data_IF_374313090172
#
_entry.id   IF_374313090172
#
_cell.length_a   1.000
_cell.length_b   1.000
_cell.length_c   1.000
_cell.angle_alpha   90.00
_cell.angle_beta   90.00
_cell.angle_gamma   90.00
#
_symmetry.space_group_name_H-M   'P 1'
#
loop_
_entity.id
_entity.type
_entity.pdbx_description
1 polymer ?
#
# COMPACT_ATOMS: atom_id res chain seq x y z
N UNK A 1 -16.37 10.83 -22.38
CA UNK A 1 -16.82 9.38 -22.19
C UNK A 1 -15.11 8.79 -20.98
N UNK A 2 -14.07 8.69 -21.38
CA UNK A 2 -12.83 8.58 -21.09
C UNK A 2 -13.28 8.74 -19.40
N UNK A 3 -13.44 9.96 -19.31
CA UNK A 3 -13.01 9.96 -17.66
C UNK A 3 -14.41 9.97 -16.63
N UNK A 4 -15.67 9.75 -17.64
CA UNK A 4 -16.98 9.14 -16.69
C UNK A 4 -16.63 7.71 -16.53
N UNK A 5 -15.61 6.97 -17.18
CA UNK A 5 -15.26 5.26 -17.28
C UNK A 5 -14.37 5.08 -16.14
N UNK A 6 -13.54 6.05 -16.04
CA UNK A 6 -12.28 6.24 -15.17
C UNK A 6 -12.81 6.30 -13.86
N UNK A 7 -14.08 7.38 -13.51
CA UNK A 7 -14.63 7.38 -12.25
C UNK A 7 -15.84 6.61 -11.75
N UNK A 8 -16.47 5.70 -12.89
CA UNK A 8 -17.05 4.50 -12.55
C UNK A 8 -16.08 3.46 -12.29
N UNK A 9 -15.50 3.23 -12.62
CA UNK A 9 -13.89 2.08 -12.49
C UNK A 9 -13.81 2.47 -10.87
N UNK A 10 -13.24 3.37 -10.68
CA UNK A 10 -12.69 4.03 -9.45
C UNK A 10 -13.61 3.95 -8.23
N UNK A 11 -14.71 4.25 -8.60
CA UNK A 11 -15.89 3.71 -7.38
C UNK A 11 -16.14 2.69 -7.52
N UNK A 12 -16.02 1.38 -8.14
CA UNK A 12 -16.40 0.20 -8.37
C UNK A 12 -15.09 -0.29 -7.94
N UNK A 13 -14.00 0.27 -7.36
CA UNK A 13 -12.72 -0.49 -6.90
C UNK A 13 -12.52 -0.07 -5.64
N UNK A 14 -13.61 0.90 -5.39
CA UNK A 14 -13.63 1.64 -3.94
C UNK A 14 -14.35 0.64 -3.37
N UNK A 15 -15.95 0.58 -3.73
CA UNK A 15 -16.82 -0.34 -3.17
C UNK A 15 -16.00 -1.82 -2.83
N UNK A 16 -15.22 -2.47 -3.93
CA UNK A 16 -15.04 -3.75 -3.33
C UNK A 16 -13.80 -3.45 -2.27
N UNK A 17 -12.98 -2.95 -2.48
CA UNK A 17 -12.11 -2.21 -1.40
C UNK A 17 -12.74 -2.57 0.19
N UNK A 18 -13.88 -1.61 -0.03
CA UNK A 18 -14.73 -1.80 1.74
C UNK A 18 -15.43 -3.00 1.61
N UNK A 19 -15.97 -3.40 0.57
CA UNK A 19 -16.40 -4.79 1.13
C UNK A 19 -15.64 -5.79 1.61
N UNK A 20 -14.25 -5.96 1.13
CA UNK A 20 -12.66 -6.71 0.90
C UNK A 20 -13.01 -6.89 2.76
N UNK A 21 -12.76 -5.15 2.81
CA UNK A 21 -11.80 -4.97 4.18
C UNK A 21 -13.23 -5.39 5.29
N UNK A 22 -14.61 -4.88 5.18
CA UNK A 22 -15.53 -5.24 5.77
C UNK A 22 -15.06 -7.02 6.47
N UNK A 23 -15.20 -7.58 5.31
CA UNK A 23 -15.32 -9.46 5.61
C UNK A 23 -14.03 -9.25 6.39
N UNK A 24 -12.41 -8.93 6.36
CA UNK A 24 -11.65 -9.59 6.81
C UNK A 24 -11.29 -8.68 8.40
N UNK A 25 -12.50 -7.74 8.59
CA UNK A 25 -12.27 -7.00 9.99
C UNK A 25 -13.03 -8.35 10.90
N UNK A 26 -14.13 -8.88 10.01
CA UNK A 26 -15.23 -9.77 10.84
C UNK A 26 -13.97 -10.88 11.30
N UNK A 27 -13.34 -11.63 10.46
CA UNK A 27 -12.53 -12.91 10.39
C UNK A 27 -11.59 -12.41 11.57
N UNK A 28 -10.56 -11.50 11.88
CA UNK A 28 -9.62 -11.51 12.19
C UNK A 28 -9.71 -10.78 13.92
N UNK A 29 -9.28 -11.40 14.92
CA UNK A 29 -9.26 -10.86 16.00
C UNK A 29 -8.98 -9.67 16.46
N UNK A 30 -10.49 -8.87 17.36
CA UNK A 30 -10.24 -7.65 17.93
C UNK A 30 -11.12 -6.86 16.64
N UNK A 31 -10.94 -7.48 15.13
CA UNK A 31 -11.55 -6.41 13.91
C UNK A 31 -13.00 -5.66 14.05
N UNK A 32 -13.69 -6.98 14.73
CA UNK A 32 -14.91 -6.72 14.57
C UNK A 32 -15.55 -5.27 15.20
N UNK A 33 -14.76 -5.34 17.01
CA UNK A 33 -15.31 -4.26 17.36
C UNK A 33 -14.61 -3.01 16.87
N UNK A 34 -13.89 -2.57 16.27
CA UNK A 34 -13.12 -1.70 15.10
C UNK A 34 -13.65 -1.51 13.72
N UNK A 35 -14.37 -2.65 13.46
CA UNK A 35 -14.99 -2.25 11.81
C UNK A 35 -15.55 -1.18 11.26
N UNK A 36 -16.61 -0.53 12.36
CA UNK A 36 -16.99 0.68 11.66
C UNK A 36 -16.18 1.82 11.34
N UNK A 37 -14.88 2.00 12.33
CA UNK A 37 -14.16 3.01 13.03
C UNK A 37 -13.52 2.71 11.42
N UNK A 38 -12.81 1.56 11.44
CA UNK A 38 -11.76 1.22 10.30
C UNK A 38 -12.34 1.44 8.72
N UNK A 39 -13.52 1.09 8.57
CA UNK A 39 -14.00 1.33 7.24
C UNK A 39 -14.81 3.00 7.03
N UNK A 40 -14.67 3.87 7.96
CA UNK A 40 -14.88 5.01 8.04
C UNK A 40 -13.55 5.44 7.44
N UNK A 41 -12.28 5.09 8.34
CA UNK A 41 -11.30 5.60 7.87
C UNK A 41 -10.81 5.20 6.81
N UNK A 42 -11.05 4.19 6.08
CA UNK A 42 -10.84 3.29 5.20
C UNK A 42 -10.92 4.02 3.71
N UNK A 43 -12.60 4.65 3.95
CA UNK A 43 -13.38 5.15 2.98
C UNK A 43 -12.76 6.69 3.01
N UNK A 44 -12.73 7.38 3.64
CA UNK A 44 -11.97 8.82 4.04
C UNK A 44 -10.46 8.87 3.16
N UNK A 45 -9.78 8.11 3.44
CA UNK A 45 -8.39 7.85 3.10
C UNK A 45 -8.03 7.59 0.99
N UNK A 46 -9.52 6.22 1.12
CA UNK A 46 -9.44 6.00 -0.41
C UNK A 46 -10.24 6.79 -1.14
N UNK A 47 -10.95 7.77 -0.65
CA UNK A 47 -12.15 8.55 -1.74
C UNK A 47 -11.11 9.72 -2.45
N UNK A 48 -9.37 9.64 -1.90
CA UNK A 48 -8.54 10.50 -3.07
C UNK A 48 -8.75 9.64 -4.13
N UNK A 49 -9.28 8.33 -4.56
CA UNK A 49 -9.18 7.62 -5.90
C UNK A 49 -10.12 8.14 -6.48
N UNK A 50 -10.96 8.81 -6.09
CA UNK A 50 -12.64 9.31 -6.76
C UNK A 50 -12.03 10.49 -7.29
N UNK A 51 -11.14 11.51 -6.88
CA UNK A 51 -10.55 12.77 -7.91
C UNK A 51 -9.95 12.72 -9.01
N UNK A 52 -10.79 12.91 -9.92
CA UNK A 52 -10.45 12.90 -11.36
C UNK A 52 -9.05 13.63 -11.43
N UNK A 53 -8.33 14.58 -10.79
CA UNK A 53 -7.14 15.01 -10.98
C UNK A 53 -5.75 14.29 -10.41
N UNK A 54 -6.08 12.83 -9.67
CA UNK A 54 -5.43 11.88 -9.93
C UNK A 54 -5.25 10.74 -10.52
N UNK A 55 -6.55 10.77 -11.49
CA UNK A 55 -6.94 9.66 -12.16
C UNK A 55 -5.22 9.02 -13.42
N UNK A 56 -4.32 10.24 -13.70
CA UNK A 56 -3.00 10.07 -14.47
C UNK A 56 -2.11 9.72 -13.23
N UNK A 57 -2.44 9.05 -12.53
CA UNK A 57 -1.18 8.54 -11.83
C UNK A 57 -1.43 7.01 -11.25
N UNK A 58 -0.31 6.45 -11.35
CA UNK A 58 -0.41 4.94 -11.46
C UNK A 58 -0.17 4.14 -10.58
N UNK A 59 0.15 5.47 -9.09
CA UNK A 59 0.33 5.14 -7.77
C UNK A 59 -0.48 5.10 -7.39
N UNK A 60 -1.72 5.57 -7.45
CA UNK A 60 -2.97 5.96 -6.92
C UNK A 60 -4.20 4.43 -7.71
N UNK A 61 -3.88 4.45 -9.13
CA UNK A 61 -4.54 2.85 -9.11
C UNK A 61 -4.08 1.75 -8.54
N UNK A 62 -2.26 1.95 -8.92
CA UNK A 62 -1.64 0.80 -7.80
C UNK A 62 -2.04 0.38 -6.34
N UNK A 63 -1.92 1.72 -5.71
CA UNK A 63 -2.67 1.57 -4.12
C UNK A 63 -3.72 1.09 -3.99
N UNK A 64 -4.82 1.84 -4.88
CA UNK A 64 -6.36 1.32 -4.16
C UNK A 64 -6.33 -0.45 -4.50
N UNK A 65 -5.68 -0.93 -5.52
CA UNK A 65 -5.45 -2.40 -5.67
C UNK A 65 -4.48 -3.14 -4.40
N UNK A 66 -3.80 -2.65 -4.05
CA UNK A 66 -3.03 -3.38 -2.93
C UNK A 66 -3.98 -3.04 -1.59
N UNK A 67 -4.26 -2.01 -1.26
CA UNK A 67 -5.62 -1.90 -0.76
C UNK A 67 -7.20 -3.47 -0.69
N UNK A 68 -7.34 -3.28 -1.70
CA UNK A 68 -8.13 -4.23 -2.38
C UNK A 68 -7.44 -5.75 -1.69
N UNK A 69 -6.28 -5.76 -2.30
CA UNK A 69 -5.67 -7.01 -2.40
C UNK A 69 -5.28 -7.56 -0.98
N UNK A 70 -4.98 -6.39 -0.56
CA UNK A 70 -4.64 -6.46 1.48
C UNK A 70 -5.74 -6.86 1.84
N UNK A 71 -7.04 -6.75 1.92
CA UNK A 71 -8.63 -6.83 2.34
C UNK A 71 -9.08 -8.24 1.50
N UNK A 72 -9.02 -8.60 0.31
CA UNK A 72 -8.84 -9.91 0.58
C UNK A 72 -7.86 -11.15 1.02
N UNK A 73 -6.44 -10.78 0.56
CA UNK A 73 -5.86 -11.61 1.41
C UNK A 73 -6.41 -12.31 2.73
N UNK A 74 -6.20 -13.80 2.93
CA UNK A 74 -6.25 -14.86 4.06
C UNK A 74 -5.09 -15.54 4.01
N UNK A 75 -4.50 -16.22 4.81
CA UNK A 75 -3.67 -17.56 4.64
C UNK A 75 -4.38 -18.73 4.56
N UNK A 76 -3.90 -19.83 3.29
CA UNK A 76 -4.73 -20.73 2.46
C UNK A 76 -6.12 -19.88 1.61
N UNK A 77 -6.03 -18.79 1.84
CA UNK A 77 -7.45 -18.13 0.33
C UNK A 77 -6.94 -17.03 -0.08
N UNK A 78 -5.72 -17.02 -0.76
CA UNK A 78 -5.41 -15.83 -1.56
C UNK A 78 -5.03 -15.51 -2.86
N UNK A 79 -5.91 -16.85 -3.70
CA UNK A 79 -6.06 -16.58 -5.20
C UNK A 79 -6.33 -14.91 -5.76
N UNK A 80 -7.33 -15.13 -4.68
CA UNK A 80 -8.05 -13.48 -5.77
C UNK A 80 -6.86 -12.45 -5.16
N UNK A 81 -6.34 -12.10 -4.25
CA UNK A 81 -5.81 -11.32 -3.65
C UNK A 81 -4.47 -11.63 -4.34
N UNK A 82 -3.92 -12.43 -5.01
CA UNK A 82 -2.36 -13.22 -6.11
C UNK A 82 -3.18 -12.23 -7.62
N UNK A 83 -4.36 -12.36 -8.34
CA UNK A 83 -4.73 -11.58 -9.36
C UNK A 83 -4.45 -10.29 -9.49
N UNK A 84 -5.52 -9.88 -8.48
CA UNK A 84 -5.59 -8.29 -7.89
C UNK A 84 -4.26 -8.05 -7.54
N UNK A 85 -3.11 -8.40 -7.10
CA UNK A 85 -1.77 -8.01 -6.88
C UNK A 85 -0.92 -8.00 -8.33
N UNK A 86 -1.28 -9.11 -9.28
CA UNK A 86 -1.04 -9.20 -10.51
C UNK A 86 -1.22 -8.01 -11.17
N UNK A 87 -2.28 -7.59 -11.30
CA UNK A 87 -3.08 -6.33 -12.17
C UNK A 87 -2.47 -5.25 -11.47
N UNK A 88 -2.18 -4.82 -10.23
CA UNK A 88 -1.39 -3.73 -9.78
C UNK A 88 0.07 -3.72 -10.11
N UNK A 89 1.17 -5.09 -9.98
CA UNK A 89 2.11 -4.88 -10.42
C UNK A 89 2.41 -4.20 -11.94
N UNK A 90 1.42 -5.17 -12.55
CA UNK A 90 1.38 -4.54 -13.99
C UNK A 90 1.55 -3.20 -14.67
N UNK A 91 0.62 -2.51 -13.44
CA UNK A 91 0.54 -1.05 -13.61
C UNK A 91 1.94 0.14 -13.06
N UNK A 92 2.33 -0.38 -11.76
CA UNK A 92 3.30 -0.01 -11.17
C UNK A 92 4.28 -0.96 -10.39
N UNK A 93 5.78 -1.32 -10.97
CA UNK A 93 6.65 -1.69 -10.08
C UNK A 93 6.73 -1.43 -8.14
N UNK A 94 6.31 0.31 -7.69
CA UNK A 94 6.08 0.18 -6.57
C UNK A 94 4.90 -0.82 -5.77
N UNK A 95 4.54 -1.97 -6.35
CA UNK A 95 3.84 -2.93 -5.52
C UNK A 95 4.50 -4.16 -5.30
N UNK A 96 5.86 -4.40 -5.95
CA UNK A 96 6.68 -5.56 -5.86
C UNK A 96 7.23 -5.44 -4.24
N UNK A 97 7.12 -4.66 -3.41
CA UNK A 97 7.32 -4.62 -1.76
C UNK A 97 6.12 -5.66 -1.19
N UNK A 98 5.41 -5.38 -1.91
CA UNK A 98 3.74 -6.01 -1.03
C UNK A 98 3.86 -7.44 -1.76
N UNK A 99 4.20 -7.85 -2.80
CA UNK A 99 4.41 -8.97 -3.55
C UNK A 99 5.23 -9.91 -2.57
N UNK A 100 6.88 -9.50 -2.37
CA UNK A 100 7.79 -10.02 -1.22
C UNK A 100 7.35 -10.33 0.05
N UNK A 101 6.77 -9.61 0.55
CA UNK A 101 6.64 -9.63 2.07
C UNK A 101 5.55 -10.32 1.66
N UNK A 102 4.54 -10.86 0.93
CA UNK A 102 3.36 -12.07 1.03
C UNK A 102 3.89 -13.07 0.92
N UNK A 103 4.85 -13.49 -0.07
CA UNK A 103 5.89 -14.41 -0.55
C UNK A 103 6.78 -14.69 0.82
N UNK A 104 7.25 -13.88 1.94
CA UNK A 104 7.89 -14.22 3.06
C UNK A 104 6.99 -14.71 3.89
N UNK A 105 5.88 -13.83 3.90
CA UNK A 105 4.90 -14.38 5.10
C UNK A 105 4.70 -15.88 5.09
N UNK A 106 4.06 -16.23 3.68
CA UNK A 106 3.62 -17.33 3.29
C UNK A 106 5.06 -18.72 3.65
N UNK A 107 6.29 -18.04 3.08
CA UNK A 107 7.35 -18.79 3.47
C UNK A 107 7.45 -19.36 4.97
N UNK A 108 7.48 -18.01 5.43
CA UNK A 108 7.41 -18.30 7.14
C UNK A 108 6.30 -19.30 8.07
N UNK A 109 5.24 -19.38 7.36
CA UNK A 109 4.02 -19.82 7.64
C UNK A 109 4.24 -21.39 7.04
N UNK A 110 5.34 -21.66 6.11
CA UNK A 110 5.59 -22.62 6.17
C UNK A 110 4.26 -23.30 4.90
N UNK A 111 3.64 -22.36 3.64
CA UNK A 111 3.09 -22.00 3.14
C UNK A 111 3.83 -22.44 1.55
N UNK A 112 4.25 -23.44 1.40
CA UNK A 112 4.94 -23.58 0.06
C UNK A 112 4.04 -23.67 -1.03
N UNK A 113 3.07 -23.64 -1.47
CA UNK A 113 2.04 -23.74 -1.99
C UNK A 113 1.90 -22.08 -2.51
N UNK A 114 1.37 -21.28 -1.46
CA UNK A 114 1.40 -19.31 -1.65
C UNK A 114 2.46 -18.78 -1.66
N UNK A 115 3.54 -19.26 -1.24
CA UNK A 115 4.86 -19.07 -1.09
C UNK A 115 5.12 -19.31 -2.60
N UNK A 116 5.31 -19.94 -3.23
CA UNK A 116 5.79 -20.37 -4.41
C UNK A 116 5.30 -19.61 -5.42
N UNK A 117 3.09 -19.39 -5.43
CA UNK A 117 2.88 -18.43 -6.22
C UNK A 117 3.39 -16.51 -5.78
N UNK A 118 3.52 -16.55 -5.13
CA UNK A 118 4.15 -15.35 -4.85
C UNK A 118 5.70 -15.20 -5.51
N UNK A 119 6.14 -15.89 -5.11
CA UNK A 119 7.80 -16.18 -6.46
C UNK A 119 7.30 -16.31 -7.82
N UNK A 120 6.56 -17.21 -8.15
CA UNK A 120 6.06 -17.04 -9.43
C UNK A 120 5.94 -15.53 -10.37
N UNK A 121 4.95 -14.95 -9.35
CA UNK A 121 4.54 -13.69 -9.67
C UNK A 121 6.06 -12.82 -9.95
N UNK A 122 6.95 -12.75 -8.86
CA UNK A 122 8.06 -11.68 -9.39
C UNK A 122 8.73 -12.18 -10.00
N UNK A 123 8.73 -13.82 -10.32
CA UNK A 123 10.06 -14.13 -11.78
C UNK A 123 8.92 -14.08 -12.44
N UNK A 124 7.56 -13.73 -13.37
CA UNK A 124 7.14 -12.86 -14.32
C UNK A 124 7.47 -11.88 -13.93
N UNK A 125 7.08 -10.77 -13.22
CA UNK A 125 7.41 -9.51 -13.60
C UNK A 125 9.03 -9.41 -14.01
N UNK A 126 9.75 -10.06 -13.24
CA UNK A 126 11.18 -9.57 -13.65
C UNK A 126 11.64 -9.76 -15.01
N UNK A 127 11.08 -10.88 -15.46
CA UNK A 127 10.69 -11.51 -17.04
C UNK A 127 10.15 -10.52 -18.13
N UNK A 128 9.15 -9.62 -17.47
CA UNK A 128 8.42 -8.52 -18.28
C UNK A 128 9.15 -7.30 -18.29
N UNK A 129 10.01 -7.01 -17.26
CA UNK A 129 10.77 -5.85 -17.03
C UNK A 129 12.37 -6.19 -18.11
N UNK A 130 12.61 -7.41 -17.66
CA UNK A 130 13.74 -7.63 -18.31
C UNK A 130 13.28 -7.41 -19.90
N UNK A 131 12.11 -7.93 -20.54
CA UNK A 131 12.00 -7.92 -21.64
C UNK A 131 11.56 -6.53 -22.34
N UNK A 132 11.40 -5.52 -21.95
CA UNK A 132 10.79 -4.21 -21.75
C UNK A 132 12.01 -3.21 -21.49
N UNK A 133 13.33 -3.89 -20.57
CA UNK A 133 14.61 -3.07 -20.73
C UNK A 133 15.69 -3.51 -22.27
N UNK A 134 15.63 -5.02 -22.53
CA UNK A 134 15.79 -5.44 -23.71
C UNK A 134 15.39 -3.92 -24.91
N UNK A 135 13.83 -4.07 -25.22
CA UNK A 135 13.09 -3.05 -26.27
C UNK A 135 13.59 -2.29 -26.28
N UNK A 136 13.48 -1.08 -24.52
CA UNK A 136 13.88 -0.10 -24.87
C UNK A 136 15.58 0.22 -25.18
N UNK A 137 16.68 -0.71 -24.87
CA UNK A 137 18.07 -0.28 -24.70
C UNK A 137 18.44 0.03 -26.13
N UNK A 138 17.99 -0.51 -27.34
CA UNK A 138 18.35 0.36 -28.89
C UNK A 138 18.03 1.68 -28.94
N UNK A 139 16.83 2.49 -28.12
CA UNK A 139 16.23 3.49 -28.38
C UNK A 139 16.59 4.60 -27.75
N UNK A 140 17.71 4.01 -26.69
CA UNK A 140 18.35 4.87 -25.42
C UNK A 140 19.94 5.80 -26.13
N UNK A 141 20.30 7.07 -26.83
CA UNK A 141 20.85 7.72 -27.30
C UNK A 141 22.36 7.91 -26.10
N UNK A 142 23.16 7.82 -26.54
CA UNK A 142 24.40 8.22 -25.59
C UNK A 142 24.29 9.90 -25.46
N UNK A 143 23.38 10.86 -26.07
CA UNK A 143 23.06 12.04 -26.07
C UNK A 143 21.86 12.27 -25.06
N UNK A 144 21.23 11.32 -24.89
CA UNK A 144 20.06 11.26 -23.52
C UNK A 144 20.40 12.06 -22.18
N UNK A 145 19.99 13.00 -22.08
CA UNK A 145 20.33 13.89 -20.81
C UNK A 145 19.86 12.30 -19.48
N UNK A 146 21.37 12.54 -18.64
CA UNK A 146 21.34 11.49 -17.47
C UNK A 146 20.35 12.14 -16.48
N UNK A 147 19.01 11.23 -15.81
CA UNK A 147 18.44 12.11 -14.59
C UNK A 147 18.98 12.12 -13.37
N UNK A 148 18.73 12.48 -12.86
CA UNK A 148 19.15 12.61 -11.21
C UNK A 148 18.99 11.41 -10.57
N UNK A 149 20.04 10.72 -9.63
CA UNK A 149 19.80 9.49 -8.97
C UNK A 149 18.62 9.28 -8.13
N UNK A 150 18.21 7.78 -7.84
CA UNK A 150 16.93 7.38 -7.15
C UNK A 150 17.22 7.64 -5.86
N UNK A 151 18.57 7.04 -5.51
CA UNK A 151 18.71 6.80 -4.05
C UNK A 151 19.10 8.73 -3.22
N UNK A 152 17.80 8.72 -2.06
CA UNK A 152 18.70 10.00 -2.08
C UNK A 152 17.75 9.77 -0.41
N UNK A 153 18.88 9.95 0.86
CA UNK A 153 18.43 9.89 1.76
C UNK A 153 17.60 11.31 2.44
N UNK A 154 16.51 10.91 2.12
CA UNK A 154 15.31 11.92 2.79
C UNK A 154 14.49 11.80 3.96
N UNK A 155 15.07 10.60 4.91
CA UNK A 155 14.51 10.64 6.23
C UNK A 155 12.99 10.69 6.24
N UNK A 156 12.81 10.79 8.01
CA UNK A 156 11.32 10.60 8.18
C UNK A 156 10.13 12.04 7.48
N UNK A 157 11.27 12.86 7.21
CA UNK A 157 10.32 13.87 6.54
C UNK A 157 10.31 13.46 5.41
N UNK A 158 10.94 12.71 4.46
CA UNK A 158 10.31 12.03 3.30
C UNK A 158 9.26 11.18 2.96
N UNK A 159 9.22 10.26 4.01
CA UNK A 159 8.43 9.19 3.96
C UNK A 159 6.67 10.25 4.41
N UNK A 160 7.12 11.02 5.56
CA UNK A 160 5.77 11.23 5.95
C UNK A 160 5.45 12.61 5.16
N UNK A 161 6.19 13.31 4.33
CA UNK A 161 5.84 13.96 3.48
C UNK A 161 5.24 13.35 2.18
N UNK A 162 5.64 12.30 2.03
CA UNK A 162 4.60 11.32 0.63
C UNK A 162 3.34 10.95 1.10
N UNK A 163 3.55 10.73 2.41
CA UNK A 163 1.83 10.32 2.77
C UNK A 163 1.31 11.04 3.13
N UNK A 164 1.23 12.56 3.84
CA UNK A 164 1.17 13.40 3.91
C UNK A 164 0.11 13.90 2.38
N UNK A 165 1.06 14.17 1.71
CA UNK A 165 1.05 14.89 0.06
C UNK A 165 -0.17 14.34 -0.90
N UNK A 166 0.28 12.59 -0.16
CA UNK A 166 -0.98 11.85 -1.41
C UNK A 166 -1.91 11.28 -0.28
N UNK A 167 -2.71 12.08 0.47
CA UNK A 167 -3.75 11.88 1.33
C UNK A 167 -4.52 13.09 1.68
N UNK A 168 -5.67 13.17 2.21
CA UNK A 168 -6.77 13.91 3.05
C UNK A 168 -5.96 14.96 4.04
N UNK A 169 -4.78 14.02 4.50
CA UNK A 169 -4.41 15.06 5.55
C UNK A 169 -3.23 16.14 4.78
N UNK A 170 -3.18 16.25 3.62
CA UNK A 170 -2.73 17.10 2.79
C UNK A 170 -3.00 18.57 3.58
N UNK A 171 -4.68 18.28 3.70
CA UNK A 171 -5.49 19.96 4.17
C UNK A 171 -5.52 20.11 5.53
N UNK A 172 -4.24 19.23 6.39
CA UNK A 172 -4.21 19.56 7.87
C UNK A 172 -2.92 20.37 8.33
N UNK A 173 -2.54 21.17 9.05
CA UNK A 173 -1.16 21.48 9.44
C UNK A 173 -0.25 20.93 9.75
N UNK A 174 1.02 20.18 8.61
CA UNK A 174 2.34 19.75 9.00
C UNK A 174 2.49 18.58 10.49
N UNK A 175 2.84 19.75 11.47
CA UNK A 175 2.62 19.67 12.58
C UNK A 175 1.31 18.80 13.46
N UNK A 176 0.29 18.52 12.94
CA UNK A 176 -0.63 17.56 12.92
C UNK A 176 -0.66 16.06 12.08
N UNK A 177 -0.39 16.62 10.83
CA UNK A 177 -0.58 15.62 9.97
C UNK A 177 0.82 14.25 9.96
N UNK A 178 1.60 14.61 9.99
CA UNK A 178 2.49 13.74 9.90
C UNK A 178 2.58 12.88 11.52
N UNK A 179 2.40 13.26 12.74
CA UNK A 179 1.91 12.60 13.77
C UNK A 179 0.99 11.38 13.44
N UNK A 180 -0.20 11.61 12.89
CA UNK A 180 -1.53 10.87 12.74
C UNK A 180 -0.90 9.98 11.76
N UNK A 181 -0.14 9.70 10.79
CA UNK A 181 0.30 8.69 10.12
C UNK A 181 1.73 7.92 10.67
N UNK A 182 2.20 8.43 12.08
CA UNK A 182 2.86 7.59 12.79
C UNK A 182 2.25 6.98 13.99
N UNK A 183 1.12 7.52 14.32
CA UNK A 183 -0.12 7.05 15.22
C UNK A 183 -0.66 5.82 14.18
N UNK A 184 -0.99 6.02 13.18
CA UNK A 184 -1.61 4.84 12.12
C UNK A 184 -0.65 3.64 11.95
N UNK A 185 0.70 3.85 12.41
CA UNK A 185 1.43 2.41 12.45
C UNK A 185 1.59 2.23 13.28
N UNK A 186 1.65 3.00 14.16
CA UNK A 186 1.37 2.34 15.86
C UNK A 186 0.23 1.67 16.24
N UNK A 187 -1.16 1.63 15.67
CA UNK A 187 -2.37 1.14 15.73
C UNK A 187 -2.07 -0.21 14.71
N UNK A 188 -1.73 -0.06 13.31
CA UNK A 188 -1.29 -1.36 13.43
C UNK A 188 -0.74 -2.01 13.43
N UNK A 189 0.73 -1.74 14.48
CA UNK A 189 1.25 -2.69 15.33
C UNK A 189 1.03 -3.23 16.69
N UNK A 190 -0.42 -2.22 17.25
CA UNK A 190 -1.22 -2.91 18.43
C UNK A 190 -1.84 -3.97 17.74
N UNK A 191 -2.80 -3.68 16.72
CA UNK A 191 -3.36 -4.91 16.31
C UNK A 191 -2.83 -6.19 16.10
N UNK A 192 -2.85 -7.01 17.56
CA UNK A 192 -2.30 -8.67 17.67
C UNK A 192 -3.29 -9.70 16.57
N UNK A 193 -3.08 -9.58 15.50
CA UNK A 193 -3.93 -10.43 14.44
C UNK A 193 -2.71 -10.44 13.15
N UNK A 194 -3.03 -11.56 12.28
CA UNK A 194 -2.01 -11.61 11.13
C UNK A 194 -2.16 -10.48 10.03
N UNK A 195 -3.64 -9.76 10.14
CA UNK A 195 -3.61 -8.37 9.63
C UNK A 195 -2.35 -7.23 10.03
N UNK A 196 -2.56 -7.06 11.55
CA UNK A 196 -2.19 -6.26 12.00
C UNK A 196 -0.79 -6.66 11.50
N UNK A 197 -0.20 -7.60 11.86
CA UNK A 197 1.43 -8.16 11.14
C UNK A 197 2.00 -7.67 10.06
N UNK A 198 0.84 -7.96 9.12
CA UNK A 198 1.17 -7.73 7.76
C UNK A 198 1.38 -6.20 7.51
N UNK A 199 0.31 -5.36 8.38
CA UNK A 199 -0.24 -4.15 8.21
C UNK A 199 1.20 -3.41 8.34
N UNK A 200 1.57 -3.89 9.70
CA UNK A 200 3.01 -3.08 10.09
C UNK A 200 4.50 -3.01 9.53
N UNK A 201 4.61 -4.58 8.68
CA UNK A 201 5.71 -4.93 8.07
C UNK A 201 5.59 -4.03 6.80
N UNK A 202 4.70 -3.75 6.32
CA UNK A 202 3.85 -3.57 5.13
C UNK A 202 4.08 -1.69 5.04
N UNK A 203 3.72 -1.03 6.18
CA UNK A 203 3.49 0.16 6.00
C UNK A 203 5.03 0.87 6.74
N UNK A 204 5.87 0.17 7.81
CA UNK A 204 7.16 0.34 8.38
C UNK A 204 7.92 -0.25 6.80
N UNK A 205 7.76 -0.51 6.10
CA UNK A 205 8.73 -1.35 4.83
C UNK A 205 8.91 -0.31 3.81
N UNK A 206 7.62 -0.06 3.55
CA UNK A 206 7.20 1.54 2.40
C UNK A 206 8.15 2.64 3.12
N UNK A 207 7.77 2.75 4.63
CA UNK A 207 8.39 4.21 5.43
C UNK A 207 10.21 3.96 5.02
N UNK A 208 10.43 2.44 5.48
CA UNK A 208 11.92 2.98 4.96
C UNK A 208 12.62 3.04 3.72
N UNK A 209 11.67 2.65 2.46
CA UNK A 209 12.04 2.49 1.24
C UNK A 209 11.71 4.34 0.84
N UNK A 210 10.79 4.81 1.33
CA UNK A 210 10.53 6.22 1.29
C UNK A 210 11.68 7.01 1.86
N UNK A 211 11.87 6.40 2.91
CA UNK A 211 13.12 7.63 3.58
C UNK A 211 14.58 7.07 2.98
N UNK A 212 14.62 6.14 2.04
CA UNK A 212 16.26 5.93 1.34
C UNK A 212 16.00 6.36 0.05
N UNK A 213 14.70 5.99 -1.14
CA UNK A 213 14.24 6.48 -1.95
C UNK A 213 14.04 7.28 -2.25
N UNK A 214 13.62 7.94 -3.53
CA UNK A 214 13.08 9.09 -4.09
C UNK A 214 13.44 10.24 -4.58
N UNK A 215 13.26 11.25 -5.25
CA UNK A 215 13.36 12.67 -5.07
C UNK A 215 12.35 13.26 -4.64
N UNK A 216 12.57 14.92 -3.94
CA UNK A 216 11.69 15.50 -3.35
C UNK A 216 10.69 16.08 -4.33
N UNK A 217 10.41 15.74 -5.51
CA UNK A 217 8.59 16.06 -6.55
C UNK A 217 7.76 14.27 -6.29
N UNK A 218 8.79 13.19 -5.76
CA UNK A 218 8.05 11.84 -5.81
C UNK A 218 6.99 11.59 -4.86
N UNK A 219 6.71 12.85 -3.73
CA UNK A 219 5.85 12.81 -3.18
C UNK A 219 4.65 11.86 -3.64
N UNK A 220 4.18 11.85 -4.65
CA UNK A 220 2.96 11.13 -4.72
C UNK A 220 3.21 9.56 -4.95
N UNK A 221 4.31 8.55 -4.64
CA UNK A 221 4.80 7.49 -4.53
C UNK A 221 3.86 7.21 -2.81
N UNK A 222 3.38 7.66 -2.13
CA UNK A 222 2.45 7.80 -1.16
C UNK A 222 1.23 7.62 -1.26
N UNK A 223 1.07 7.52 -2.73
CA UNK A 223 0.00 6.89 -2.92
C UNK A 223 -0.59 5.57 -3.27
N UNK A 224 0.69 4.93 -3.03
CA UNK A 224 0.65 3.64 -2.88
C UNK A 224 0.34 2.75 -1.60
N UNK A 225 0.41 3.60 -0.63
CA UNK A 225 -0.12 3.26 0.74
C UNK A 225 -1.02 4.51 1.30
N UNK A 226 -1.39 5.47 0.78
CA UNK A 226 -1.92 6.06 1.55
C UNK A 226 -3.48 5.49 1.55
N UNK A 227 -4.32 4.75 0.76
CA UNK A 227 -5.61 4.60 0.69
C UNK A 227 -5.82 3.83 1.71
N UNK A 228 -5.04 2.64 2.81
CA UNK A 228 -5.41 1.88 3.63
C UNK A 228 -4.60 1.62 4.82
N UNK A 229 -3.30 2.39 4.91
CA UNK A 229 -2.72 2.90 5.98
C UNK A 229 -3.46 3.80 7.29
N UNK A 230 -4.53 4.42 6.96
CA UNK A 230 -5.02 5.23 8.18
C UNK A 230 -6.31 3.70 8.96
N UNK A 231 -6.59 2.63 8.42
CA UNK A 231 -7.42 1.64 9.79
C UNK A 231 -6.51 1.45 10.35
N UNK A 232 -4.84 1.63 10.89
CA UNK A 232 -4.46 1.39 11.73
C UNK A 232 -5.24 2.24 13.01
N UNK A 233 -5.37 3.63 12.77
CA UNK A 233 -6.13 4.06 13.58
C UNK A 233 -7.09 3.66 14.42
N UNK A 234 -7.90 2.91 13.87
CA UNK A 234 -8.98 2.29 14.54
C UNK A 234 -7.99 0.99 15.56
N UNK A 235 -7.04 0.78 15.44
CA UNK A 235 -6.61 0.09 16.71
C UNK A 235 -5.68 0.71 17.29
N UNK A 236 -5.38 1.95 18.02
CA UNK A 236 -4.49 2.85 18.72
C UNK A 236 -5.24 2.72 20.09
N UNK A 237 -6.26 2.22 20.56
CA UNK A 237 -6.71 1.77 22.01
C UNK A 237 -6.01 0.25 22.41
N UNK A 238 -5.86 -0.41 21.46
CA UNK A 238 -5.06 -1.56 21.47
C UNK A 238 -3.62 -1.70 22.12
N UNK A 239 -3.42 -0.83 21.02
CA UNK A 239 -1.49 -0.45 20.88
C UNK A 239 -1.69 0.65 22.25
N UNK A 240 -1.99 1.62 22.83
CA UNK A 240 -2.21 2.18 24.64
C UNK A 240 -2.32 1.06 26.13
N UNK A 241 -2.83 -0.06 25.61
CA UNK A 241 -3.54 -1.00 26.46
C UNK A 241 -2.39 -1.30 26.11
N UNK A 242 -1.66 -2.17 24.93
CA UNK A 242 -0.50 -2.85 25.51
C UNK A 242 0.91 -2.32 26.03
N UNK A 243 1.32 -0.76 25.66
CA UNK A 243 1.77 -0.10 26.39
C UNK A 243 1.70 0.03 27.89
N UNK A 244 0.74 0.26 28.41
CA UNK A 244 0.78 0.10 29.53
C UNK A 244 0.74 -1.10 30.12
N UNK A 245 0.79 -2.05 29.71
CA UNK A 245 0.78 -3.25 30.28
C UNK A 245 2.53 -3.51 30.53
N UNK A 246 3.18 -3.07 29.53
CA UNK A 246 4.48 -3.12 29.59
C UNK A 246 5.29 -2.24 30.02
N UNK A 247 4.68 -0.64 30.69
CA UNK A 247 5.76 -0.75 31.64
C UNK A 247 4.99 -0.42 33.06
#
# INVERSE_FOLDING_TARGET
>A
LGESWMAALAAALLAATLAAWWHRLGDEPGGERHRVVAIALLAASATLGLNRWFFVLHELWAGMLIALAFGLHRPGRWGWALAVTALALAIREHVLPFVLLLAAMAAWRRDWTEAAAWAGLVLLFLVGIGAHLALLSPQILASDPLGPGWLALRGLAGWLGNVVLSSNLRFLPHGIAGPIVLLALLGWAGWKSAAGTTGTLLYLGYGIAFMLAGRTNNFYWGAVVAPAIFVGLAFLPMAGVSLLRAA
#
